data_IF_066783892594
#
_entry.id   IF_066783892594
#
_cell.length_a   1.000
_cell.length_b   1.000
_cell.length_c   1.000
_cell.angle_alpha   90.00
_cell.angle_beta   90.00
_cell.angle_gamma   90.00
#
_symmetry.space_group_name_H-M   'P 1'
#
loop_
_entity.id
_entity.type
_entity.pdbx_description
1 polymer ?
#
# COMPACT_ATOMS: atom_id res chain seq x y z
N UNK A 1 21.51 4.28 -72.80
CA UNK A 1 21.91 3.38 -73.04
C UNK A 1 22.75 2.70 -71.68
N UNK A 2 22.42 1.49 -71.36
CA UNK A 2 22.81 0.97 -70.34
C UNK A 2 23.45 1.15 -69.17
N UNK A 3 22.84 0.97 -67.91
CA UNK A 3 23.72 0.00 -66.80
C UNK A 3 23.17 -0.84 -65.63
N UNK A 4 22.93 -1.42 -65.45
CA UNK A 4 22.17 -2.28 -64.05
C UNK A 4 22.36 -2.15 -62.74
N UNK A 5 22.82 -2.33 -61.70
CA UNK A 5 23.27 -2.61 -60.28
C UNK A 5 22.27 -2.23 -59.34
N UNK A 6 21.16 -3.28 -58.51
CA UNK A 6 21.72 -4.27 -57.75
C UNK A 6 22.11 -3.25 -56.55
N UNK A 7 21.58 -3.83 -55.04
CA UNK A 7 21.84 -2.86 -54.09
C UNK A 7 22.07 -4.49 -53.13
N UNK A 8 22.73 -4.71 -52.28
CA UNK A 8 22.89 -5.69 -51.04
C UNK A 8 22.26 -5.20 -50.18
N UNK A 9 21.42 -5.85 -48.92
CA UNK A 9 21.34 -5.96 -47.61
C UNK A 9 22.62 -6.14 -46.49
N UNK A 10 23.06 -5.61 -46.11
CA UNK A 10 24.03 -5.24 -44.99
C UNK A 10 23.33 -5.39 -43.59
N UNK A 11 23.80 -6.70 -43.27
CA UNK A 11 23.33 -7.34 -41.73
C UNK A 11 24.78 -7.08 -40.56
N UNK A 12 24.63 -5.94 -39.52
CA UNK A 12 25.67 -5.88 -38.39
C UNK A 12 25.55 -6.78 -37.32
N UNK A 13 26.33 -7.36 -37.23
CA UNK A 13 26.70 -7.56 -35.97
C UNK A 13 27.47 -6.96 -34.85
N UNK A 14 27.08 -6.44 -33.91
CA UNK A 14 27.87 -5.53 -32.44
C UNK A 14 28.54 -7.12 -31.38
N UNK A 15 30.06 -7.08 -31.44
CA UNK A 15 30.03 -7.57 -30.09
C UNK A 15 30.49 -6.59 -29.11
N UNK A 16 30.46 -6.52 -27.78
CA UNK A 16 31.01 -5.75 -27.14
C UNK A 16 31.62 -6.55 -25.93
N UNK A 17 32.81 -5.87 -25.83
CA UNK A 17 34.21 -6.38 -24.96
C UNK A 17 33.72 -5.50 -23.72
N UNK A 18 33.89 -6.22 -22.48
CA UNK A 18 33.89 -5.53 -20.91
C UNK A 18 35.41 -5.71 -20.05
N UNK A 19 36.03 -4.89 -20.37
CA UNK A 19 37.16 -4.60 -19.42
C UNK A 19 37.16 -4.29 -18.09
N UNK A 20 37.65 -5.38 -16.77
CA UNK A 20 37.40 -5.00 -15.75
C UNK A 20 38.79 -4.45 -14.77
N UNK A 21 38.75 -3.31 -14.32
CA UNK A 21 39.90 -2.78 -13.99
C UNK A 21 39.51 -2.96 -12.60
N UNK A 22 40.63 -3.42 -11.49
CA UNK A 22 40.38 -3.23 -10.27
C UNK A 22 41.64 -3.00 -9.70
N UNK A 23 41.24 -0.96 -8.47
CA UNK A 23 42.07 -0.63 -8.10
C UNK A 23 42.15 -1.33 -6.80
N UNK A 24 43.51 -1.47 -6.08
CA UNK A 24 43.66 -1.68 -4.38
C UNK A 24 44.07 -0.12 -4.13
N UNK A 25 43.62 -0.08 -3.01
CA UNK A 25 44.38 1.08 -1.79
C UNK A 25 44.87 1.15 -0.61
N UNK A 26 46.30 1.33 -0.55
CA UNK A 26 46.76 1.17 0.89
C UNK A 26 46.60 2.25 1.94
N UNK A 27 46.68 2.42 3.74
CA UNK A 27 46.40 3.04 4.08
C UNK A 27 47.61 4.32 4.50
N UNK A 28 47.07 5.16 5.17
CA UNK A 28 48.06 6.73 5.64
C UNK A 28 47.32 6.90 6.92
N UNK A 29 48.35 6.81 8.36
CA UNK A 29 47.47 7.62 9.71
C UNK A 29 47.70 8.98 9.23
N UNK A 30 46.71 9.62 10.54
CA UNK A 30 47.27 10.54 11.42
C UNK A 30 46.26 11.21 11.90
N UNK A 31 46.74 11.82 13.18
CA UNK A 31 45.92 12.37 14.60
C UNK A 31 44.65 13.81 14.62
N UNK A 32 43.70 13.56 15.18
CA UNK A 32 43.30 14.50 16.14
C UNK A 32 43.52 16.16 16.03
N UNK A 33 42.30 16.67 16.69
CA UNK A 33 42.13 17.22 18.06
C UNK A 33 40.80 17.81 17.52
N UNK A 34 39.85 18.39 19.00
CA UNK A 34 38.57 18.56 19.08
C UNK A 34 38.54 19.99 20.08
N UNK A 35 37.49 20.79 19.19
CA UNK A 35 36.99 21.86 20.11
C UNK A 35 35.49 22.17 20.30
N UNK A 36 34.85 22.38 21.64
CA UNK A 36 33.46 22.88 21.93
C UNK A 36 33.02 24.50 22.04
N UNK A 37 31.64 24.47 21.83
CA UNK A 37 31.00 25.73 22.15
C UNK A 37 30.44 26.31 21.61
N UNK A 38 28.70 26.88 21.74
CA UNK A 38 28.01 26.87 23.40
C UNK A 38 26.77 27.39 22.28
N UNK A 39 25.77 27.39 23.30
CA UNK A 39 24.40 26.97 22.70
C UNK A 39 24.16 29.16 23.27
N UNK A 40 22.83 29.48 22.68
CA UNK A 40 21.61 30.50 22.97
C UNK A 40 20.56 30.36 22.39
N UNK A 41 19.38 30.21 23.96
CA UNK A 41 17.79 30.02 23.84
C UNK A 41 17.77 31.39 23.84
N UNK A 42 16.50 31.69 22.80
CA UNK A 42 15.68 32.85 22.70
C UNK A 42 14.65 32.67 23.07
N UNK A 43 13.34 33.09 23.50
CA UNK A 43 11.98 33.25 23.82
C UNK A 43 11.08 33.15 22.58
N UNK A 44 9.65 32.33 22.70
CA UNK A 44 8.70 32.61 22.03
C UNK A 44 7.53 33.67 22.84
N UNK A 45 6.54 34.49 21.95
CA UNK A 45 5.27 34.74 22.20
C UNK A 45 4.17 33.81 21.56
N UNK A 46 3.21 33.92 22.35
CA UNK A 46 1.71 33.59 21.86
C UNK A 46 0.57 34.27 21.60
N UNK A 47 -0.40 34.20 21.48
CA UNK A 47 -1.59 34.56 20.60
C UNK A 47 -1.93 34.47 19.32
N UNK A 48 -3.17 34.53 18.75
CA UNK A 48 -4.61 34.46 19.23
C UNK A 48 -5.65 34.14 18.58
N UNK A 49 -6.73 33.60 18.80
CA UNK A 49 -7.79 32.78 18.37
C UNK A 49 -8.64 33.63 17.47
N UNK A 50 -9.07 32.79 16.39
CA UNK A 50 -10.76 34.00 15.93
C UNK A 50 -11.32 33.44 14.81
N UNK A 51 -12.97 32.58 14.99
CA UNK A 51 -13.46 32.55 14.47
C UNK A 51 -13.67 32.90 13.15
N UNK A 52 -14.47 32.51 12.14
CA UNK A 52 -15.52 32.87 11.54
C UNK A 52 -16.06 31.82 10.55
N UNK A 53 -17.71 31.69 10.61
CA UNK A 53 -18.07 30.73 9.93
C UNK A 53 -18.96 31.35 8.75
N UNK A 54 -19.13 31.28 7.70
CA UNK A 54 -20.25 30.77 6.57
C UNK A 54 -20.33 29.95 5.62
N UNK A 55 -21.88 29.61 5.54
CA UNK A 55 -21.97 28.62 4.97
C UNK A 55 -23.13 29.22 3.93
N UNK A 56 -22.74 28.50 2.53
CA UNK A 56 -23.96 29.04 1.48
C UNK A 56 -24.44 27.38 0.94
N UNK A 57 -25.62 28.13 1.10
CA UNK A 57 -26.18 26.66 0.26
C UNK A 57 -26.57 26.44 -1.07
N UNK A 58 -26.87 25.30 -1.60
CA UNK A 58 -27.02 25.54 -3.43
C UNK A 58 -27.96 24.92 -3.58
N UNK A 59 -29.20 25.24 -4.44
CA UNK A 59 -30.51 24.58 -4.60
C UNK A 59 -30.36 23.31 -5.52
N UNK A 60 -30.49 22.31 -5.76
CA UNK A 60 -30.58 20.82 -6.15
C UNK A 60 -31.78 21.21 -7.18
N UNK A 61 -31.91 21.34 -8.29
CA UNK A 61 -33.07 20.07 -9.50
C UNK A 61 -32.98 19.18 -9.55
N UNK A 62 -33.62 18.63 -9.26
CA UNK A 62 -34.21 16.92 -9.23
C UNK A 62 -34.56 17.24 -10.53
N UNK A 63 -33.80 16.20 -11.40
CA UNK A 63 -34.70 15.98 -12.90
C UNK A 63 -35.07 14.20 -12.61
N UNK A 64 -36.82 13.66 -12.52
CA UNK A 64 -36.45 12.14 -12.92
C UNK A 64 -36.65 11.18 -14.01
N UNK A 65 -35.78 10.92 -14.34
CA UNK A 65 -35.36 10.11 -15.52
C UNK A 65 -35.66 8.23 -14.77
N UNK A 66 -36.77 7.83 -14.67
CA UNK A 66 -36.83 6.54 -14.74
C UNK A 66 -36.82 5.33 -15.41
N UNK A 67 -34.94 5.27 -15.43
CA UNK A 67 -34.56 3.62 -16.36
C UNK A 67 -34.72 2.63 -15.05
N UNK A 68 -35.46 1.56 -15.76
CA UNK A 68 -35.53 0.44 -15.00
C UNK A 68 -34.27 -0.32 -14.98
N UNK A 69 -33.35 -0.06 -14.23
CA UNK A 69 -32.63 -0.83 -13.79
C UNK A 69 -32.25 -2.41 -13.40
N UNK A 70 -31.21 -2.93 -13.74
CA UNK A 70 -31.19 -4.40 -13.70
C UNK A 70 -31.06 -5.50 -12.45
N UNK A 71 -32.70 -5.46 -11.76
CA UNK A 71 -32.85 -6.61 -11.16
C UNK A 71 -31.82 -7.85 -11.04
N UNK A 72 -31.13 -7.96 -10.15
CA UNK A 72 -29.92 -9.02 -9.69
C UNK A 72 -30.62 -10.39 -8.94
N UNK A 73 -30.89 -11.34 -10.80
CA UNK A 73 -31.54 -12.49 -10.15
C UNK A 73 -30.59 -13.29 -9.92
N UNK A 74 -29.98 -13.86 -8.44
CA UNK A 74 -29.76 -14.71 -8.07
C UNK A 74 -30.54 -16.10 -8.19
N UNK A 75 -31.86 -15.43 -8.00
CA UNK A 75 -33.00 -16.61 -8.28
C UNK A 75 -33.06 -17.22 -9.79
N UNK A 76 -32.73 -16.46 -10.64
CA UNK A 76 -33.04 -17.35 -11.99
C UNK A 76 -32.35 -18.10 -12.35
N UNK A 77 -30.63 -17.92 -11.79
CA UNK A 77 -29.85 -19.40 -11.86
C UNK A 77 -29.95 -20.51 -10.90
N UNK A 78 -30.82 -20.45 -9.57
CA UNK A 78 -31.05 -21.50 -9.02
C UNK A 78 -32.43 -21.83 -9.71
N UNK A 79 -33.18 -21.15 -10.46
CA UNK A 79 -34.73 -21.98 -10.98
C UNK A 79 -33.96 -22.41 -12.20
N UNK A 80 -33.24 -22.28 -13.08
CA UNK A 80 -32.66 -23.33 -14.06
C UNK A 80 -32.08 -24.16 -13.22
N UNK A 81 -31.94 -24.89 -12.49
CA UNK A 81 -31.74 -25.91 -12.20
C UNK A 81 -32.71 -26.71 -11.70
N UNK A 82 -33.46 -27.59 -12.75
CA UNK A 82 -34.55 -28.18 -12.82
C UNK A 82 -34.85 -29.24 -11.33
N UNK A 83 -36.00 -29.00 -10.75
CA UNK A 83 -35.99 -29.39 -9.21
C UNK A 83 -36.09 -31.35 -9.83
N UNK A 84 -35.04 -31.61 -9.43
CA UNK A 84 -34.91 -33.14 -8.85
C UNK A 84 -36.06 -33.59 -7.82
N UNK A 85 -37.06 -33.87 -8.59
CA UNK A 85 -38.47 -34.35 -7.74
C UNK A 85 -37.57 -35.50 -6.23
N UNK A 86 -37.78 -34.80 -5.63
CA UNK A 86 -37.45 -35.80 -4.23
C UNK A 86 -39.00 -36.08 -3.41
N UNK A 87 -39.30 -37.48 -4.22
CA UNK A 87 -39.99 -38.28 -3.37
C UNK A 87 -39.88 -38.12 -2.18
N UNK A 88 -40.73 -37.51 -1.30
CA UNK A 88 -41.33 -37.44 0.09
C UNK A 88 -42.07 -38.59 0.45
N UNK A 89 -41.03 -39.66 0.93
CA UNK A 89 -42.12 -40.40 1.75
C UNK A 89 -42.66 -40.50 2.55
N UNK A 90 -43.82 -40.09 3.10
CA UNK A 90 -44.58 -40.09 4.54
C UNK A 90 -44.63 -41.17 5.00
N UNK A 91 -44.40 -41.08 6.86
CA UNK A 91 -44.43 -41.90 6.98
C UNK A 91 -46.05 -42.69 7.11
N UNK A 92 -46.56 -43.86 6.52
CA UNK A 92 -47.57 -44.32 6.82
C UNK A 92 -47.21 -45.51 7.72
N UNK A 93 -47.86 -46.07 8.73
CA UNK A 93 -47.42 -47.34 9.73
C UNK A 93 -48.31 -48.46 9.11
N UNK A 94 -47.21 -49.87 9.39
CA UNK A 94 -47.71 -51.24 9.31
C UNK A 94 -47.82 -51.74 7.91
N UNK A 95 -46.52 -52.57 8.17
CA UNK A 95 -46.79 -53.96 7.72
C UNK A 95 -45.15 -54.95 7.80
N UNK A 96 -45.21 -55.88 8.72
CA UNK A 96 -44.23 -56.33 8.41
C UNK A 96 -44.23 -57.76 7.53
N UNK A 97 -44.68 -57.70 6.25
CA UNK A 97 -43.78 -58.69 5.36
C UNK A 97 -43.53 -58.64 3.96
N UNK A 98 -42.41 -59.45 3.50
CA UNK A 98 -41.98 -59.82 2.63
C UNK A 98 -40.29 -58.59 1.92
N UNK A 99 -39.56 -59.01 2.93
CA UNK A 99 -38.31 -59.32 2.33
C UNK A 99 -38.31 -60.01 1.08
N UNK A 100 -38.46 -59.65 0.08
CA UNK A 100 -38.14 -60.25 -1.07
C UNK A 100 -37.74 -58.70 -2.71
N UNK A 101 -37.11 -58.67 -3.15
CA UNK A 101 -36.22 -58.13 -4.06
C UNK A 101 -35.02 -57.76 -4.86
N UNK A 102 -34.10 -57.84 -3.27
CA UNK A 102 -32.69 -57.67 -4.08
C UNK A 102 -32.02 -58.91 -4.01
N UNK A 103 -31.78 -59.88 -4.19
CA UNK A 103 -31.44 -61.23 -4.42
C UNK A 103 -30.22 -60.64 -5.13
N UNK A 104 -29.23 -59.47 -5.21
CA UNK A 104 -27.82 -59.60 -5.57
C UNK A 104 -26.94 -60.44 -4.32
N UNK A 105 -26.96 -61.00 -4.58
CA UNK A 105 -25.65 -62.07 -4.32
C UNK A 105 -24.58 -60.69 -3.55
N UNK A 106 -23.82 -61.12 -2.21
CA UNK A 106 -23.70 -60.45 -1.00
C UNK A 106 -22.14 -60.14 -1.73
N UNK A 107 -21.45 -60.07 -2.97
CA UNK A 107 -20.78 -60.17 -4.04
C UNK A 107 -20.93 -59.25 -5.24
N UNK A 108 -22.46 -58.74 -5.25
CA UNK A 108 -23.10 -57.71 -6.35
C UNK A 108 -23.60 -56.50 -5.51
N UNK A 109 -24.04 -56.69 -3.91
CA UNK A 109 -23.67 -55.77 -2.97
C UNK A 109 -22.47 -55.16 -2.88
N UNK A 110 -21.42 -56.12 -2.42
CA UNK A 110 -19.74 -55.46 -2.06
C UNK A 110 -19.53 -54.32 -3.77
N UNK A 111 -19.78 -55.06 -4.83
CA UNK A 111 -19.32 -54.61 -6.06
C UNK A 111 -19.95 -52.65 -6.02
N UNK A 112 -20.86 -52.93 -5.95
CA UNK A 112 -22.38 -52.19 -5.87
C UNK A 112 -21.64 -50.77 -5.06
N UNK A 113 -21.77 -51.51 -3.85
CA UNK A 113 -20.97 -50.47 -2.53
C UNK A 113 -19.58 -49.98 -3.50
N UNK A 114 -18.65 -51.02 -3.51
CA UNK A 114 -17.42 -50.07 -4.55
C UNK A 114 -17.62 -49.48 -5.39
N UNK A 115 -18.65 -49.16 -6.19
CA UNK A 115 -19.11 -48.08 -7.38
C UNK A 115 -19.13 -47.08 -7.11
N UNK A 116 -20.05 -47.28 -6.16
CA UNK A 116 -20.61 -45.97 -5.33
C UNK A 116 -19.59 -44.90 -4.71
N UNK A 117 -18.45 -45.79 -4.15
CA UNK A 117 -17.30 -45.54 -3.40
C UNK A 117 -16.84 -44.57 -4.36
N UNK A 118 -16.12 -45.33 -5.33
CA UNK A 118 -15.23 -44.55 -6.63
C UNK A 118 -16.06 -43.47 -7.37
N UNK A 119 -17.72 -43.55 -7.96
CA UNK A 119 -18.05 -42.58 -8.61
C UNK A 119 -18.45 -41.39 -7.65
N UNK A 120 -18.31 -41.37 -5.89
CA UNK A 120 -18.36 -40.68 -4.81
C UNK A 120 -16.90 -39.77 -5.06
N UNK A 121 -16.03 -40.52 -4.88
CA UNK A 121 -14.62 -40.03 -4.99
C UNK A 121 -14.22 -39.30 -6.66
N UNK A 122 -15.00 -39.84 -7.27
CA UNK A 122 -14.66 -39.25 -8.88
C UNK A 122 -14.79 -38.28 -8.89
N UNK A 123 -16.19 -37.90 -8.40
CA UNK A 123 -17.02 -36.50 -8.60
C UNK A 123 -16.25 -35.31 -7.71
N UNK A 124 -15.70 -36.04 -6.04
CA UNK A 124 -15.27 -34.95 -5.36
C UNK A 124 -14.10 -34.92 -6.03
N UNK A 125 -13.36 -35.35 -6.87
CA UNK A 125 -11.77 -35.76 -7.40
C UNK A 125 -12.46 -33.95 -8.76
N UNK A 126 -13.78 -34.01 -9.11
CA UNK A 126 -14.08 -33.65 -10.46
C UNK A 126 -14.54 -32.01 -9.78
N UNK A 127 -14.92 -31.91 -8.63
CA UNK A 127 -15.49 -30.64 -7.66
C UNK A 127 -14.46 -29.90 -7.24
N UNK A 128 -12.99 -31.16 -6.96
CA UNK A 128 -12.00 -29.81 -6.52
C UNK A 128 -11.06 -29.54 -7.42
N UNK A 129 -11.29 -30.30 -9.03
CA UNK A 129 -10.43 -29.66 -9.93
C UNK A 129 -11.36 -28.33 -10.86
N UNK A 130 -12.36 -28.16 -10.58
CA UNK A 130 -13.62 -26.72 -10.81
C UNK A 130 -13.45 -26.41 -9.77
N UNK A 131 -13.26 -26.71 -8.88
CA UNK A 131 -13.13 -25.57 -8.27
C UNK A 131 -11.73 -25.03 -7.76
N UNK A 132 -11.64 -23.74 -8.63
CA UNK A 132 -10.40 -22.98 -8.64
C UNK A 132 -9.92 -22.71 -7.22
N UNK A 133 -9.45 -24.05 -6.57
CA UNK A 133 -8.90 -23.55 -5.19
C UNK A 133 -7.93 -22.11 -5.10
N UNK A 134 -7.71 -20.89 -4.14
CA UNK A 134 -7.40 -19.32 -4.50
C UNK A 134 -5.74 -20.23 -4.10
N UNK A 135 -5.70 -21.31 -4.27
CA UNK A 135 -3.95 -21.44 -4.37
C UNK A 135 -3.43 -22.56 -4.67
N UNK A 136 -3.75 -23.17 -5.58
CA UNK A 136 -3.61 -24.31 -6.79
C UNK A 136 -2.37 -24.02 -7.55
N UNK A 137 -2.52 -22.70 -7.73
CA UNK A 137 -1.13 -22.47 -9.02
C UNK A 137 -0.85 -21.07 -8.71
N UNK A 138 -0.85 -20.45 -7.20
CA UNK A 138 0.31 -19.25 -6.72
C UNK A 138 1.57 -20.56 -5.73
N UNK A 139 2.77 -19.73 -6.08
CA UNK A 139 3.92 -20.35 -5.27
C UNK A 139 3.67 -20.05 -3.77
N UNK A 140 3.99 -21.25 -3.14
CA UNK A 140 3.93 -20.34 -1.23
C UNK A 140 5.03 -19.41 -1.49
N UNK A 141 4.68 -18.22 -0.49
CA UNK A 141 5.71 -17.62 0.07
C UNK A 141 6.30 -16.53 -1.15
N UNK A 142 5.96 -16.32 -2.10
CA UNK A 142 6.62 -15.66 -3.41
C UNK A 142 7.02 -14.18 -2.80
N UNK A 143 6.14 -13.77 -2.11
CA UNK A 143 6.22 -12.10 -1.73
C UNK A 143 7.52 -11.89 -0.44
N UNK A 144 7.53 -13.35 0.11
CA UNK A 144 8.26 -13.18 1.51
C UNK A 144 9.36 -13.92 0.67
N UNK A 145 9.76 -15.17 -0.15
CA UNK A 145 11.16 -15.31 -0.74
C UNK A 145 11.39 -13.80 -1.49
N UNK A 146 10.72 -13.02 -2.63
CA UNK A 146 10.82 -11.54 -2.87
C UNK A 146 12.02 -10.71 -2.06
N UNK A 147 11.04 -10.61 -1.21
CA UNK A 147 11.78 -9.70 0.30
C UNK A 147 12.76 -10.45 0.70
N UNK A 148 12.89 -11.74 1.37
CA UNK A 148 14.23 -11.87 1.97
C UNK A 148 15.15 -12.21 1.10
N UNK A 149 15.18 -12.37 -0.39
CA UNK A 149 16.45 -12.68 -1.50
C UNK A 149 16.75 -11.02 -1.91
N UNK A 150 15.68 -10.19 -1.10
CA UNK A 150 16.82 -8.69 -1.28
C UNK A 150 17.42 -8.39 0.12
N UNK A 151 16.54 -8.82 1.56
CA UNK A 151 17.06 -8.22 2.34
C UNK A 151 18.03 -8.77 3.08
N UNK A 152 18.74 -10.08 2.94
CA UNK A 152 19.49 -10.67 3.52
C UNK A 152 20.90 -10.59 2.69
N UNK A 153 21.10 -9.84 1.56
CA UNK A 153 21.87 -9.14 0.65
C UNK A 153 21.89 -7.58 1.49
N UNK A 154 21.55 -7.28 1.64
CA UNK A 154 21.29 -5.81 2.28
C UNK A 154 21.76 -5.91 3.52
N UNK A 155 21.17 -6.71 4.78
CA UNK A 155 21.98 -6.85 5.85
C UNK A 155 23.58 -7.67 5.60
N UNK A 156 23.93 -8.15 4.70
CA UNK A 156 25.20 -8.95 4.67
C UNK A 156 26.09 -7.24 4.00
N UNK A 157 25.43 -6.26 3.21
CA UNK A 157 25.97 -5.10 2.55
C UNK A 157 26.10 -4.27 3.98
N UNK A 158 25.24 -4.28 4.69
CA UNK A 158 25.12 -3.42 5.89
C UNK A 158 26.48 -3.80 6.90
N UNK A 159 26.32 -5.22 7.18
CA UNK A 159 27.65 -5.57 7.88
C UNK A 159 28.49 -5.20 7.45
N UNK A 160 29.13 -5.58 6.01
CA UNK A 160 30.69 -5.49 5.41
C UNK A 160 31.06 -3.38 5.47
N UNK A 161 29.56 -2.71 5.47
CA UNK A 161 30.39 -1.18 5.77
C UNK A 161 30.40 -1.13 7.03
N UNK A 162 29.92 -1.45 8.07
CA UNK A 162 30.10 -1.31 9.58
C UNK A 162 31.68 -1.89 9.77
N UNK A 163 31.76 -3.19 9.39
CA UNK A 163 33.42 -3.37 9.36
C UNK A 163 34.58 -2.72 8.81
N UNK A 164 33.99 -1.85 7.62
CA UNK A 164 34.70 -1.15 6.77
C UNK A 164 35.08 0.47 7.72
N UNK A 165 33.73 0.83 7.84
CA UNK A 165 34.19 2.41 9.07
C UNK A 165 35.05 2.06 10.19
N UNK A 166 34.74 0.35 10.44
CA UNK A 166 35.81 0.16 12.30
C UNK A 166 36.80 -0.07 11.13
N UNK A 167 37.37 -0.48 10.33
CA UNK A 167 38.65 -0.30 10.08
C UNK A 167 39.16 0.82 9.55
N UNK A 168 38.68 1.65 9.23
CA UNK A 168 39.04 3.16 9.14
C UNK A 168 38.94 4.07 9.84
N UNK A 169 38.60 3.51 11.03
CA UNK A 169 38.65 3.87 12.39
C UNK A 169 37.72 5.40 12.03
N UNK A 170 36.43 5.60 10.99
CA UNK A 170 35.82 6.66 10.95
C UNK A 170 34.38 7.00 11.82
N UNK A 171 33.87 7.70 12.15
CA UNK A 171 32.12 7.45 13.19
C UNK A 171 31.35 7.68 11.43
N UNK A 172 30.39 7.36 12.26
CA UNK A 172 29.17 7.89 11.11
C UNK A 172 28.31 8.93 11.69
N UNK A 173 27.51 9.57 10.53
CA UNK A 173 26.67 10.69 11.26
C UNK A 173 25.78 10.15 11.08
N UNK A 174 24.88 10.61 12.04
CA UNK A 174 23.27 10.39 12.70
C UNK A 174 22.29 10.92 11.74
N UNK A 175 21.91 10.51 10.74
CA UNK A 175 20.19 11.54 10.35
C UNK A 175 19.22 10.51 10.86
N UNK A 176 17.67 11.34 10.69
CA UNK A 176 16.44 10.65 11.49
C UNK A 176 15.73 11.25 10.35
N UNK A 177 15.06 10.59 9.39
CA UNK A 177 14.25 10.60 8.41
C UNK A 177 12.29 10.29 9.14
N UNK A 178 11.71 11.19 8.87
CA UNK A 178 10.30 10.94 9.29
C UNK A 178 9.51 10.32 8.00
N UNK A 179 8.92 9.55 7.90
CA UNK A 179 7.57 9.07 7.42
C UNK A 179 6.23 9.44 8.26
N UNK A 180 6.07 10.52 7.58
CA UNK A 180 4.37 11.59 8.02
C UNK A 180 3.23 10.64 6.83
N UNK A 181 3.02 10.13 7.77
CA UNK A 181 1.41 9.49 6.73
C UNK A 181 0.41 9.95 7.27
N UNK A 182 -0.99 10.31 6.53
CA UNK A 182 -1.62 10.08 6.78
C UNK A 182 -2.96 8.79 6.39
N UNK A 183 -2.97 8.87 7.57
CA UNK A 183 -4.04 7.10 7.21
C UNK A 183 -5.03 7.47 6.41
N UNK A 184 -5.52 6.53 5.53
CA UNK A 184 -6.61 6.31 4.71
C UNK A 184 -8.28 6.81 5.61
N UNK A 185 -9.18 7.66 4.83
CA UNK A 185 -10.09 8.29 5.17
C UNK A 185 -11.69 7.60 5.27
N UNK A 186 -11.40 7.16 3.88
CA UNK A 186 -12.41 6.37 3.37
C UNK A 186 -11.54 4.72 3.37
N UNK A 187 -12.94 3.85 3.98
CA UNK A 187 -12.74 2.16 3.53
C UNK A 187 -12.07 2.27 1.58
N UNK A 188 -11.25 1.21 1.66
CA UNK A 188 -10.77 0.77 -0.18
C UNK A 188 -12.11 0.77 -0.49
N UNK A 189 -12.17 -0.02 -1.79
CA UNK A 189 -12.77 -0.13 -2.61
C UNK A 189 -13.27 -1.92 -2.68
N UNK A 190 -14.04 -2.79 -2.35
CA UNK A 190 -14.45 -4.30 -2.33
C UNK A 190 -14.16 -4.65 -3.55
N UNK A 191 -13.23 -5.36 -3.81
CA UNK A 191 -12.99 -5.98 -5.04
C UNK A 191 -14.49 -7.22 -5.30
N UNK A 192 -14.05 -7.37 -6.93
CA UNK A 192 -15.45 -7.52 -7.16
C UNK A 192 -16.18 -9.42 -6.50
N UNK A 193 -15.56 -10.09 -6.36
CA UNK A 193 -15.10 -11.78 -5.41
C UNK A 193 -15.94 -11.40 -4.21
N UNK A 194 -15.63 -10.49 -3.89
CA UNK A 194 -15.74 -10.00 -2.16
C UNK A 194 -17.21 -9.35 -2.39
N UNK A 195 -17.66 -8.51 -3.09
CA UNK A 195 -19.05 -7.96 -3.33
C UNK A 195 -19.96 -9.02 -3.64
N UNK A 196 -19.53 -9.86 -4.32
CA UNK A 196 -20.76 -11.10 -4.50
C UNK A 196 -20.61 -12.02 -3.79
N UNK A 197 -19.13 -12.21 -3.02
CA UNK A 197 -20.05 -12.98 -1.66
C UNK A 197 -20.81 -12.12 -0.65
N UNK A 198 -20.58 -10.67 -0.27
CA UNK A 198 -21.69 -10.18 0.46
C UNK A 198 -23.21 -9.97 0.12
N UNK A 199 -23.39 -9.80 -1.52
CA UNK A 199 -24.09 -10.03 -1.53
C UNK A 199 -24.83 -11.75 -1.89
N UNK A 200 -24.26 -12.68 -1.67
CA UNK A 200 -24.61 -14.06 -2.01
C UNK A 200 -24.74 -14.20 -0.21
N UNK A 201 -24.22 -13.91 1.30
CA UNK A 201 -24.40 -13.89 2.12
C UNK A 201 -25.76 -13.31 2.72
N UNK A 202 -26.12 -11.67 2.51
CA UNK A 202 -27.12 -11.40 2.53
C UNK A 202 -28.04 -12.26 1.72
N UNK A 203 -28.51 -12.38 0.50
CA UNK A 203 -29.03 -13.20 0.14
C UNK A 203 -29.56 -14.39 1.21
N UNK A 204 -28.64 -15.33 1.17
CA UNK A 204 -28.49 -16.06 2.41
C UNK A 204 -29.20 -15.58 3.73
N UNK A 205 -28.71 -14.52 4.44
CA UNK A 205 -29.40 -14.35 5.67
C UNK A 205 -30.54 -14.13 5.20
N UNK A 206 -31.36 -13.63 4.60
CA UNK A 206 -32.70 -13.63 4.36
C UNK A 206 -33.42 -14.86 4.30
N UNK A 207 -32.74 -16.10 4.28
CA UNK A 207 -33.19 -17.06 4.54
C UNK A 207 -33.30 -17.68 5.89
N UNK A 208 -33.77 -18.10 6.75
CA UNK A 208 -34.42 -18.99 8.04
C UNK A 208 -33.47 -18.34 9.41
N UNK A 209 -34.35 -16.53 9.26
CA UNK A 209 -34.87 -16.09 10.40
C UNK A 209 -36.47 -15.68 10.15
N UNK A 210 -36.87 -16.26 10.71
CA UNK A 210 -38.43 -15.54 11.09
C UNK A 210 -38.78 -14.77 11.65
N UNK A 211 -38.94 -13.38 11.39
CA UNK A 211 -38.80 -12.28 12.23
C UNK A 211 -40.76 -12.36 12.93
N UNK A 212 -41.03 -12.00 13.69
CA UNK A 212 -42.59 -12.10 14.14
C UNK A 212 -43.15 -11.32 13.66
N UNK A 213 -44.44 -11.61 12.90
CA UNK A 213 -45.15 -10.35 11.86
C UNK A 213 -45.33 -9.18 12.43
N UNK A 214 -45.53 -8.46 13.96
CA UNK A 214 -45.58 -7.46 14.27
C UNK A 214 -44.23 -6.46 14.03
N UNK A 215 -43.22 -6.89 14.11
CA UNK A 215 -42.26 -6.33 13.80
C UNK A 215 -42.09 -5.55 12.57
N UNK A 216 -42.43 -6.13 11.54
CA UNK A 216 -42.73 -5.58 10.22
C UNK A 216 -41.40 -5.71 9.42
N UNK A 217 -40.86 -6.63 9.68
CA UNK A 217 -39.47 -7.04 8.99
C UNK A 217 -40.10 -8.40 8.37
N UNK A 218 -40.48 -7.97 6.77
CA UNK A 218 -40.59 -8.89 6.05
C UNK A 218 -39.62 -9.89 5.60
N UNK A 219 -39.66 -11.52 6.17
CA UNK A 219 -38.51 -12.04 5.04
C UNK A 219 -39.89 -13.42 5.23
N UNK A 220 -41.08 -13.42 4.63
CA UNK A 220 -41.97 -14.74 4.48
C UNK A 220 -41.40 -15.68 3.16
N UNK A 221 -40.88 -16.94 3.70
CA UNK A 221 -40.07 -17.62 3.34
C UNK A 221 -40.92 -18.12 1.43
N UNK A 222 -41.94 -18.29 1.65
CA UNK A 222 -42.98 -18.15 0.98
C UNK A 222 -43.06 -17.24 -0.45
N UNK A 223 -42.83 -15.69 -0.16
CA UNK A 223 -42.46 -14.77 -0.55
C UNK A 223 -41.51 -14.56 -1.14
N UNK A 224 -41.35 -14.99 -3.01
CA UNK A 224 -39.95 -14.83 -3.18
C UNK A 224 -39.40 -12.73 -3.76
N UNK A 225 -40.75 -12.17 -3.46
CA UNK A 225 -40.56 -10.51 -3.72
C UNK A 225 -39.72 -9.98 -2.37
N UNK A 226 -39.65 -11.21 -1.10
CA UNK A 226 -38.96 -10.42 0.51
C UNK A 226 -37.76 -11.23 0.30
N UNK A 227 -37.35 -11.30 -0.49
CA UNK A 227 -35.67 -11.57 -0.91
C UNK A 227 -34.52 -11.30 -1.77
N UNK A 228 -35.01 -9.89 -2.01
CA UNK A 228 -34.39 -9.80 -3.28
C UNK A 228 -33.68 -8.34 -2.18
N UNK A 229 -32.55 -8.53 -2.36
CA UNK A 229 -31.38 -7.85 -1.91
C UNK A 229 -31.21 -6.43 -2.71
N UNK A 230 -31.61 -4.99 -2.48
CA UNK A 230 -31.65 -3.96 -2.91
C UNK A 230 -29.96 -3.77 -3.06
N UNK A 231 -30.16 -3.29 -4.53
CA UNK A 231 -28.83 -3.03 -5.27
C UNK A 231 -27.93 -1.68 -4.11
N UNK A 232 -27.06 -1.86 -4.12
CA UNK A 232 -26.00 -0.55 -3.77
C UNK A 232 -26.35 1.03 -4.11
N UNK A 233 -27.05 1.05 -5.47
CA UNK A 233 -27.43 2.30 -6.18
C UNK A 233 -28.84 2.48 -5.41
N UNK A 234 -29.83 1.37 -5.36
CA UNK A 234 -31.43 1.48 -4.79
C UNK A 234 -31.19 1.98 -3.21
N UNK A 235 -30.32 1.72 -2.44
CA UNK A 235 -30.33 1.75 -1.04
C UNK A 235 -29.79 3.74 -1.04
N UNK A 236 -28.39 3.34 -1.94
CA UNK A 236 -28.10 4.85 -1.96
C UNK A 236 -29.16 6.06 -2.53
N UNK A 237 -30.30 5.62 -3.39
CA UNK A 237 -31.30 6.25 -3.69
C UNK A 237 -32.27 6.76 -2.85
N UNK A 238 -32.46 5.44 -2.06
CA UNK A 238 -33.57 5.95 -0.87
C UNK A 238 -33.18 6.44 0.19
N UNK A 239 -31.85 7.13 0.17
CA UNK A 239 -31.26 7.82 1.39
C UNK A 239 -32.16 9.50 1.26
N UNK A 240 -31.92 10.07 2.58
CA UNK A 240 -32.35 11.43 2.57
C UNK A 240 -31.80 12.65 2.33
N UNK A 241 -30.18 11.40 2.35
CA UNK A 241 -29.31 12.79 1.40
C UNK A 241 -28.45 12.16 0.40
N UNK A 242 -27.58 13.10 -0.38
CA UNK A 242 -26.39 12.42 -1.44
C UNK A 242 -25.08 12.42 -0.44
N UNK A 243 -24.74 10.81 -0.40
CA UNK A 243 -23.21 10.92 0.59
C UNK A 243 -21.99 11.68 -0.78
N UNK A 244 -21.10 12.56 0.03
CA UNK A 244 -20.31 12.99 -0.63
C UNK A 244 -19.72 11.82 -1.65
N UNK A 245 -18.98 12.31 -2.99
CA UNK A 245 -18.32 11.58 -3.84
C UNK A 245 -16.94 11.43 -2.90
N UNK A 246 -16.46 10.09 -3.08
CA UNK A 246 -15.39 9.50 -2.40
C UNK A 246 -14.06 9.79 -3.54
N UNK A 247 -14.16 10.32 -4.31
CA UNK A 247 -12.81 11.04 -5.13
C UNK A 247 -13.30 12.51 -5.13
N UNK A 248 -12.01 13.32 -5.23
CA UNK A 248 -12.24 14.77 -4.82
C UNK A 248 -11.61 15.56 -6.12
N UNK A 249 -12.25 16.84 -5.73
CA UNK A 249 -11.44 17.54 -6.76
C UNK A 249 -10.05 17.51 -7.28
N UNK A 250 -9.15 17.07 -5.87
CA UNK A 250 -7.91 17.24 -6.03
C UNK A 250 -7.22 15.78 -6.83
N UNK A 251 -8.25 14.66 -6.58
CA UNK A 251 -7.72 13.47 -7.40
C UNK A 251 -8.04 13.48 -8.51
N UNK A 252 -9.11 14.67 -9.20
CA UNK A 252 -9.42 14.94 -10.56
C UNK A 252 -8.39 15.82 -11.53
N UNK A 253 -7.97 16.79 -10.80
CA UNK A 253 -6.67 17.70 -10.79
C UNK A 253 -5.64 17.60 -10.98
N UNK A 254 -4.94 15.85 -10.35
CA UNK A 254 -3.89 15.86 -9.76
C UNK A 254 -3.02 16.51 -8.53
N UNK A 255 -3.52 17.30 -8.34
CA UNK A 255 -2.91 17.89 -7.37
C UNK A 255 -2.27 17.57 -6.15
N UNK A 256 -1.01 17.41 -5.95
CA UNK A 256 -0.52 16.64 -4.65
C UNK A 256 0.19 17.44 -3.62
N UNK A 257 -0.22 18.67 -3.52
CA UNK A 257 0.48 19.52 -2.31
C UNK A 257 -1.51 19.28 -1.58
N UNK A 258 -2.70 18.91 -1.63
CA UNK A 258 -3.45 18.67 -0.57
C UNK A 258 -3.44 17.45 -0.69
N UNK A 259 -3.77 17.33 0.80
CA UNK A 259 -3.99 15.90 1.57
C UNK A 259 -5.36 15.24 1.62
N UNK A 260 -6.60 15.95 0.87
CA UNK A 260 -8.13 15.37 0.74
C UNK A 260 -7.71 15.12 -0.99
N UNK A 261 -6.59 14.29 -1.36
CA UNK A 261 -6.19 13.68 -2.64
C UNK A 261 -6.60 11.92 -2.27
N UNK A 262 -6.86 11.13 -2.80
CA UNK A 262 -6.39 9.35 -2.53
C UNK A 262 -7.48 9.12 -1.35
N UNK A 263 -8.34 9.10 -0.59
CA UNK A 263 -8.81 9.36 0.62
C UNK A 263 -8.80 7.35 0.85
N UNK A 264 -8.84 6.81 -0.11
CA UNK A 264 -8.68 5.55 0.09
C UNK A 264 -7.71 4.28 0.59
N UNK A 265 -6.28 5.35 0.09
CA UNK A 265 -5.29 4.75 0.87
C UNK A 265 -4.37 5.69 1.27
N UNK A 266 -3.32 5.00 2.11
CA UNK A 266 -2.42 6.09 2.56
C UNK A 266 -1.07 6.98 1.78
N UNK A 267 -0.90 8.17 2.12
CA UNK A 267 -0.14 8.78 1.42
C UNK A 267 1.19 9.47 2.39
N UNK A 268 2.13 9.75 2.38
CA UNK A 268 3.25 10.17 2.63
C UNK A 268 3.63 11.75 2.35
N UNK A 269 4.17 12.33 3.42
CA UNK A 269 4.54 13.53 2.81
C UNK A 269 6.09 13.74 2.52
N UNK A 270 5.98 13.70 0.78
CA UNK A 270 7.73 13.66 0.68
C UNK A 270 7.85 15.23 0.01
N UNK A 271 9.05 15.34 -0.33
CA UNK A 271 10.03 16.50 -0.58
C UNK A 271 10.36 16.39 -1.18
N UNK A 272 11.01 17.10 -2.13
CA UNK A 272 12.36 17.42 -3.58
C UNK A 272 12.94 18.29 -2.76
N UNK A 273 14.17 18.01 -2.72
CA UNK A 273 15.12 18.73 -2.40
C UNK A 273 16.49 18.48 -2.68
N UNK A 274 17.55 19.36 -2.80
CA UNK A 274 18.65 19.50 -3.75
C UNK A 274 19.82 19.11 -2.29
N UNK A 275 19.35 19.56 -1.09
CA UNK A 275 19.96 18.89 0.14
C UNK A 275 20.96 17.73 0.18
N UNK A 276 20.77 16.93 -0.08
CA UNK A 276 21.25 15.56 -0.50
C UNK A 276 22.58 16.11 -1.55
N UNK A 277 23.71 16.28 -1.24
CA UNK A 277 24.98 16.98 -2.18
C UNK A 277 25.14 15.43 -3.07
N UNK A 278 24.45 15.32 -4.17
CA UNK A 278 24.63 13.95 -5.21
C UNK A 278 25.60 14.69 -5.96
N UNK A 279 26.35 13.81 -6.68
CA UNK A 279 27.30 13.99 -7.63
C UNK A 279 26.50 14.34 -9.01
N UNK A 280 25.56 13.98 -8.82
CA UNK A 280 24.63 14.67 -10.12
C UNK A 280 23.94 16.42 -9.73
N UNK A 281 23.96 16.88 -9.21
CA UNK A 281 23.38 18.08 -8.83
C UNK A 281 21.41 18.34 -8.46
N UNK A 282 21.36 16.78 -9.07
CA UNK A 282 19.53 16.86 -9.53
C UNK A 282 19.32 16.91 -8.10
N UNK A 283 17.87 17.18 -7.42
CA UNK A 283 16.92 17.35 -6.97
C UNK A 283 16.41 15.74 -6.52
N UNK A 284 16.35 15.64 -5.43
CA UNK A 284 15.64 13.84 -5.33
C UNK A 284 14.46 13.96 -4.20
N UNK A 285 13.62 13.16 -4.64
CA UNK A 285 12.58 12.96 -3.69
C UNK A 285 13.15 12.43 -2.40
N UNK A 286 12.66 13.29 -0.90
CA UNK A 286 13.41 12.34 0.07
C UNK A 286 12.01 12.60 0.83
N UNK A 287 12.17 11.85 2.42
CA UNK A 287 11.24 12.02 3.51
C UNK A 287 12.01 13.39 4.12
N UNK A 288 10.95 14.02 4.97
CA UNK A 288 11.53 15.30 5.71
C UNK A 288 12.95 14.64 6.78
N UNK A 289 14.12 15.10 6.47
CA UNK A 289 14.72 14.60 7.33
C UNK A 289 16.23 15.56 8.61
N UNK A 290 16.82 15.30 9.39
CA UNK A 290 17.48 16.33 10.27
C UNK A 290 18.34 15.51 10.31
N UNK A 291 19.95 16.40 10.75
CA UNK A 291 21.12 15.33 11.60
C UNK A 291 21.15 15.16 12.97
N UNK A 292 20.92 14.43 13.59
CA UNK A 292 21.22 14.56 15.01
C UNK A 292 22.62 14.51 15.38
N UNK A 293 22.66 15.77 16.29
CA UNK A 293 23.45 15.83 17.07
C UNK A 293 23.95 14.57 17.80
N UNK A 294 25.21 14.19 18.10
CA UNK A 294 25.63 13.11 18.79
C UNK A 294 25.92 13.76 19.82
N UNK A 295 26.34 15.21 20.17
CA UNK A 295 26.77 15.26 21.20
C UNK A 295 25.71 15.92 22.19
N UNK A 296 24.50 16.28 22.06
CA UNK A 296 23.11 16.47 22.32
C UNK A 296 22.22 15.69 23.12
N UNK A 297 22.12 16.04 24.37
CA UNK A 297 21.24 15.14 24.82
C UNK A 297 19.99 15.05 24.51
N UNK A 298 19.73 14.92 23.06
CA UNK A 298 18.26 15.00 22.60
C UNK A 298 17.77 13.81 22.00
N UNK A 299 16.67 13.40 22.00
CA UNK A 299 15.87 12.04 21.48
C UNK A 299 16.01 11.83 20.14
N UNK A 300 16.25 10.90 19.68
CA UNK A 300 15.95 10.49 17.83
C UNK A 300 14.63 11.15 17.89
N UNK A 301 13.42 10.75 18.67
CA UNK A 301 11.91 11.71 18.34
C UNK A 301 12.31 12.92 18.60
N UNK A 302 13.33 13.54 18.81
CA UNK A 302 13.04 14.85 19.17
C UNK A 302 13.58 15.51 17.69
N UNK A 303 14.43 14.81 16.97
CA UNK A 303 15.16 15.11 15.87
C UNK A 303 14.15 14.71 14.96
N UNK A 304 13.14 13.58 14.88
CA UNK A 304 12.17 13.70 14.16
C UNK A 304 10.98 14.72 14.34
N UNK A 305 10.70 15.05 15.06
CA UNK A 305 9.74 16.49 15.41
C UNK A 305 10.46 17.32 14.66
N UNK A 306 11.79 17.59 14.96
CA UNK A 306 12.74 18.70 14.55
C UNK A 306 12.55 18.85 13.34
N UNK A 307 12.80 17.62 12.75
CA UNK A 307 12.74 17.75 10.80
C UNK A 307 11.37 17.45 10.44
N UNK A 308 10.62 17.44 10.83
CA UNK A 308 9.30 17.73 9.88
C UNK A 308 9.19 19.27 10.33
N UNK A 309 8.78 19.79 11.89
CA UNK A 309 8.72 21.15 12.28
C UNK A 309 9.40 22.15 11.10
N UNK A 310 10.76 21.71 10.99
CA UNK A 310 11.54 22.86 10.22
C UNK A 310 11.31 22.79 8.61
N UNK A 311 10.69 21.55 8.17
CA UNK A 311 10.37 21.82 6.55
C UNK A 311 8.34 21.72 6.43
N UNK A 312 7.75 21.51 7.48
CA UNK A 312 6.16 22.10 7.07
C UNK A 312 5.81 23.24 7.97
N UNK A 313 6.65 23.39 8.90
CA UNK A 313 6.33 24.19 10.01
C UNK A 313 5.77 23.61 11.21
N UNK A 314 5.62 24.70 12.02
CA UNK A 314 4.96 24.49 13.87
C UNK A 314 3.48 23.92 13.79
N UNK A 315 2.88 24.15 12.23
CA UNK A 315 1.36 23.80 12.54
C UNK A 315 0.59 22.60 11.98
N UNK A 316 1.74 21.88 11.82
CA UNK A 316 1.00 19.87 11.98
C UNK A 316 1.41 19.74 13.14
N UNK A 317 0.14 18.88 13.31
CA UNK A 317 0.28 17.90 14.52
C UNK A 317 0.52 16.67 14.03
N UNK A 318 1.28 16.28 14.87
CA UNK A 318 1.89 14.68 14.36
C UNK A 318 1.88 13.63 15.83
N UNK A 319 1.24 12.81 15.83
CA UNK A 319 1.57 11.55 16.64
C UNK A 319 2.09 10.36 16.32
N UNK A 320 2.73 10.46 17.42
CA UNK A 320 4.18 9.29 17.53
C UNK A 320 3.59 8.12 17.84
N UNK A 321 4.05 6.88 17.19
CA UNK A 321 3.36 5.65 17.97
C UNK A 321 4.51 5.12 18.85
N UNK A 322 5.68 5.44 18.82
CA UNK A 322 7.28 4.88 19.45
C UNK A 322 7.88 5.75 19.30
N UNK A 323 8.72 5.53 20.61
CA UNK A 323 10.56 5.98 20.20
C UNK A 323 11.53 5.44 19.64
N UNK A 324 11.47 4.23 19.29
CA UNK A 324 11.96 3.25 18.38
C UNK A 324 11.92 3.68 16.90
N UNK A 325 12.65 3.45 15.96
CA UNK A 325 12.72 3.71 14.63
C UNK A 325 12.58 2.72 14.12
N UNK A 326 11.91 2.61 13.22
CA UNK A 326 11.04 1.68 12.34
C UNK A 326 12.10 1.01 11.44
N UNK A 327 12.81 1.76 10.91
CA UNK A 327 13.71 1.19 9.62
C UNK A 327 15.38 1.85 9.79
N UNK A 328 16.49 1.29 9.45
CA UNK A 328 17.57 2.06 9.74
C UNK A 328 18.12 1.61 7.59
N UNK A 329 18.81 3.03 7.08
CA UNK A 329 19.48 2.81 5.96
C UNK A 329 20.95 3.11 5.80
N UNK A 330 22.05 2.48 5.45
CA UNK A 330 23.47 2.68 5.87
C UNK A 330 23.88 3.26 4.94
N UNK A 331 24.26 4.51 4.50
CA UNK A 331 24.57 5.13 3.09
C UNK A 331 26.33 6.06 3.42
N UNK A 332 27.20 5.21 2.95
CA UNK A 332 28.34 5.22 2.26
C UNK A 332 28.28 6.95 1.94
N UNK A 333 29.45 7.92 1.97
CA UNK A 333 29.72 8.80 1.14
C UNK A 333 30.16 8.34 0.23
N UNK A 334 29.92 8.96 -0.86
CA UNK A 334 31.52 9.08 -2.16
C UNK A 334 32.58 9.31 -1.64
N UNK A 335 33.99 8.87 -2.38
CA UNK A 335 35.00 9.69 -2.38
C UNK A 335 34.95 10.98 -3.33
N UNK A 336 34.67 11.11 -4.50
CA UNK A 336 34.38 12.44 -5.05
C UNK A 336 33.57 13.25 -4.28
N UNK A 337 32.56 12.96 -3.36
CA UNK A 337 32.06 14.50 -2.62
C UNK A 337 33.35 15.51 -1.65
N UNK A 338 33.24 16.55 -1.71
CA UNK A 338 33.41 17.27 -0.85
C UNK A 338 34.06 16.77 0.07
N UNK A 339 35.51 17.33 0.81
CA UNK A 339 35.78 16.82 1.61
C UNK A 339 35.24 17.62 2.76
N UNK A 340 34.33 18.99 3.38
CA UNK A 340 33.99 19.77 3.73
C UNK A 340 32.73 19.26 4.26
N UNK A 341 31.95 18.38 3.45
CA UNK A 341 30.75 18.27 3.21
C UNK A 341 30.87 16.61 4.36
N UNK A 342 31.54 15.59 3.43
CA UNK A 342 32.32 14.12 4.35
C UNK A 342 32.53 14.44 5.97
N UNK A 343 33.84 15.78 6.30
CA UNK A 343 34.26 15.84 7.10
C UNK A 343 34.69 14.30 7.36
N UNK A 344 35.47 13.75 8.83
CA UNK A 344 36.03 13.01 9.27
C UNK A 344 34.92 11.53 9.49
N UNK A 345 33.45 11.89 8.71
CA UNK A 345 32.42 10.71 9.06
C UNK A 345 32.79 9.37 7.63
N UNK A 346 32.70 8.51 8.28
CA UNK A 346 32.26 7.31 6.70
C UNK A 346 31.26 7.53 5.99
N UNK A 347 30.35 7.68 6.27
CA UNK A 347 28.78 8.04 6.25
C UNK A 347 27.61 8.06 6.64
N UNK A 348 26.45 8.03 6.20
CA UNK A 348 25.75 8.03 7.48
C UNK A 348 24.74 6.64 7.83
N UNK A 349 24.20 7.08 8.67
CA UNK A 349 22.99 6.44 9.49
C UNK A 349 21.58 6.92 9.30
N UNK A 350 20.78 6.56 8.38
CA UNK A 350 19.51 6.93 8.23
C UNK A 350 18.02 6.43 8.97
N UNK A 351 17.86 6.91 10.30
CA UNK A 351 16.94 6.05 11.15
C UNK A 351 15.50 6.82 10.88
N UNK A 352 14.82 6.16 10.12
CA UNK A 352 13.27 5.93 9.80
C UNK A 352 12.34 5.98 11.21
N UNK A 353 11.62 7.20 11.11
CA UNK A 353 10.20 7.37 12.48
C UNK A 353 9.38 7.33 11.36
N UNK A 354 8.29 6.27 11.76
CA UNK A 354 6.94 6.20 11.31
C UNK A 354 6.20 7.33 12.46
N UNK A 355 5.36 8.14 11.52
CA UNK A 355 4.87 9.27 12.46
C UNK A 355 3.57 9.65 11.91
N UNK A 356 2.60 9.71 12.83
CA UNK A 356 1.08 9.87 11.93
C UNK A 356 0.61 11.61 11.65
N UNK A 357 -0.04 11.30 11.22
CA UNK A 357 -0.45 12.89 10.59
C UNK A 357 -1.50 12.62 11.86
N UNK A 358 -2.16 14.16 12.51
CA UNK A 358 -3.39 13.48 13.38
C UNK A 358 -3.95 15.37 12.29
N UNK A 359 -3.53 16.54 12.68
CA UNK A 359 -4.41 17.88 12.51
C UNK A 359 -3.20 18.95 11.86
N UNK A 360 -3.43 19.72 11.46
CA UNK A 360 -3.37 21.18 11.19
C UNK A 360 -2.86 21.23 9.63
N UNK A 361 -1.72 22.24 9.47
CA UNK A 361 -1.71 22.05 7.59
C UNK A 361 -0.29 22.81 7.52
N UNK A 362 0.54 22.14 6.32
CA UNK A 362 1.39 22.15 5.99
C UNK A 362 1.78 23.89 5.54
N UNK A 363 2.68 24.39 6.04
CA UNK A 363 2.80 25.62 5.90
C UNK A 363 3.21 26.39 4.69
N UNK A 364 2.97 26.74 3.91
CA UNK A 364 3.08 26.86 2.32
C UNK A 364 4.61 28.07 2.25
N UNK A 365 3.86 29.08 2.96
CA UNK A 365 5.36 30.16 2.90
C UNK A 365 6.69 29.75 3.55
N UNK A 366 6.53 28.50 4.40
CA UNK A 366 8.13 28.03 4.95
C UNK A 366 8.36 27.39 3.64
N UNK A 367 7.78 26.68 2.96
CA UNK A 367 8.09 25.68 2.06
C UNK A 367 8.53 26.22 0.85
N UNK A 368 7.66 27.67 0.73
CA UNK A 368 8.10 28.47 -0.73
C UNK A 368 9.68 29.49 0.18
N UNK A 369 9.47 29.39 0.71
CA UNK A 369 10.81 30.35 1.20
C UNK A 369 12.33 29.70 1.16
N UNK A 370 12.30 28.46 1.38
CA UNK A 370 12.97 27.30 1.17
C UNK A 370 13.28 27.29 -0.16
N UNK A 371 12.65 27.84 -0.97
CA UNK A 371 12.91 27.53 -2.32
C UNK A 371 13.44 28.79 -2.84
N UNK A 372 13.57 29.82 -2.82
CA UNK A 372 13.68 31.10 -2.83
C UNK A 372 15.40 31.44 -2.06
N UNK A 373 15.60 30.95 -1.11
CA UNK A 373 16.58 30.63 -0.40
C UNK A 373 17.80 29.62 -0.96
N UNK A 374 18.62 30.21 -2.09
CA UNK A 374 18.87 29.11 -2.92
C UNK A 374 20.37 28.78 -2.10
N UNK A 375 20.57 28.89 -1.07
CA UNK A 375 21.56 28.61 0.29
C UNK A 375 21.05 27.23 0.51
N UNK A 376 22.28 26.17 -0.32
CA UNK A 376 22.42 24.81 -0.46
C UNK A 376 21.57 23.66 0.65
N UNK A 377 19.82 23.95 0.75
CA UNK A 377 18.64 23.02 1.23
C UNK A 377 17.25 23.69 0.40
N UNK A 378 17.52 24.23 -0.46
CA UNK A 378 15.97 24.59 -0.93
C UNK A 378 15.56 23.25 -0.97
N UNK A 379 13.85 23.37 -0.79
CA UNK A 379 13.03 22.78 -1.48
C UNK A 379 12.42 22.71 -2.44
N UNK A 380 12.70 21.94 -3.66
CA UNK A 380 11.78 22.46 -4.73
C UNK A 380 10.45 22.74 -5.20
N UNK A 381 9.75 21.14 -4.57
CA UNK A 381 8.47 20.47 -4.72
C UNK A 381 8.26 19.49 -3.41
N UNK A 382 7.10 19.57 -3.18
CA UNK A 382 6.48 19.08 -2.03
C UNK A 382 5.36 18.11 -1.92
N UNK A 383 4.48 17.23 -1.70
CA UNK A 383 3.23 16.47 -1.97
C UNK A 383 3.11 15.09 -1.14
N UNK A 384 1.99 15.53 -0.65
CA UNK A 384 1.35 13.81 -0.69
C UNK A 384 1.18 12.54 -0.87
N UNK A 385 2.18 11.89 -1.29
CA UNK A 385 2.26 10.67 -2.20
C UNK A 385 2.05 9.06 -1.79
N UNK A 386 1.74 8.67 -2.58
CA UNK A 386 0.78 7.22 -2.34
C UNK A 386 2.46 6.34 -2.06
N UNK A 387 2.64 5.55 -1.53
CA UNK A 387 3.31 4.58 -2.10
C UNK A 387 4.45 4.06 -2.90
N UNK A 388 3.27 4.22 -4.07
CA UNK A 388 3.66 3.34 -5.25
C UNK A 388 4.45 4.86 -6.19
N UNK A 389 3.69 6.09 -6.08
CA UNK A 389 4.37 7.39 -6.72
C UNK A 389 5.44 7.57 -6.34
N UNK A 390 6.19 7.10 -5.22
CA UNK A 390 6.97 7.73 -4.37
C UNK A 390 8.23 6.47 -4.62
N UNK A 391 7.82 5.00 -5.13
CA UNK A 391 8.74 4.04 -5.59
C UNK A 391 9.33 4.10 -6.86
N UNK A 392 8.08 4.93 -7.20
CA UNK A 392 8.31 4.87 -9.55
C UNK A 392 9.25 6.07 -8.89
N UNK A 393 9.15 7.67 -8.58
CA UNK A 393 10.32 8.50 -8.31
C UNK A 393 11.40 8.01 -8.21
N UNK A 394 11.80 7.44 -7.09
CA UNK A 394 12.62 6.84 -6.34
C UNK A 394 13.57 5.55 -7.30
N UNK A 395 12.64 5.46 -7.79
CA UNK A 395 13.37 4.27 -9.23
C UNK A 395 14.04 5.00 -10.14
N UNK A 396 13.33 6.16 -10.82
CA UNK A 396 14.08 7.08 -11.65
C UNK A 396 15.20 8.04 -11.32
N UNK A 397 15.60 8.05 -10.13
CA UNK A 397 16.18 8.75 -9.43
C UNK A 397 17.62 8.23 -8.78
N UNK A 398 16.97 7.50 -8.03
CA UNK A 398 18.14 6.05 -7.31
C UNK A 398 18.60 4.79 -7.80
N UNK A 399 17.09 4.77 -8.67
CA UNK A 399 17.38 2.65 -8.86
C UNK A 399 16.51 1.93 -8.39
N UNK A 400 16.15 1.10 -8.95
CA UNK A 400 15.58 -0.20 -8.43
C UNK A 400 15.83 -0.58 -7.14
N UNK A 401 16.97 -0.45 -6.90
CA UNK A 401 17.38 -1.11 -5.50
C UNK A 401 17.03 0.11 -4.58
N UNK A 402 17.52 1.02 -4.34
CA UNK A 402 16.80 2.14 -3.36
C UNK A 402 15.43 2.05 -3.22
N UNK A 403 14.52 1.91 -4.51
CA UNK A 403 13.17 1.62 -4.83
C UNK A 403 12.02 0.66 -3.83
N UNK A 404 13.50 -0.60 -3.91
CA UNK A 404 12.52 -1.96 -2.86
C UNK A 404 12.77 -1.00 -1.46
N UNK A 405 13.89 -0.66 -1.13
CA UNK A 405 14.04 -0.69 0.30
C UNK A 405 12.70 0.69 0.63
N UNK A 406 12.35 1.36 -0.49
CA UNK A 406 11.13 2.03 -0.30
C UNK A 406 9.66 1.68 0.11
N UNK A 407 9.81 0.64 -1.33
CA UNK A 407 8.60 -0.45 -1.30
C UNK A 407 8.37 -1.24 0.29
N UNK A 408 9.77 -1.88 0.70
CA UNK A 408 9.14 -2.33 1.90
C UNK A 408 9.12 -1.96 3.37
N UNK A 409 9.79 -0.42 3.06
CA UNK A 409 9.77 0.21 4.30
C UNK A 409 8.02 1.22 4.23
N UNK A 410 7.55 1.32 3.60
CA UNK A 410 6.41 2.30 3.21
C UNK A 410 4.96 0.94 2.90
#
# INVERSE_FOLDING_TARGET
MARRMVGATATATATATAATTIIKQHPCFFTTTAARGASSSINLPSSTSSNIATSTAIATTANTNTATLPVRHFAAAAAAAEPKKSKSSSKSSTDKSSLNGDTQSYQARKQAMKLKRRETYERTQLRLSRLATRRDHSPKDVKKQAFRGWYDKERIYHDLLLRCAKKENKPWRVRVAVMVERLPIVTPDMPQWEREFIDLTDYLATFGKEYPEETGFMYAMDKPEDHVVPTDEELLAGLPFTPAPRETEADASGFLQTRNRRLKTSVFLSIKSNTEHNLSGKSRWTLPSALADIHSDTTLLDVAQRAVSNVAGKELILWCPSNAPMAVNLRVYNPNLSSEFRQDYFGEKIFYYRVQYDSGDVNEEVMKKKVKEEEEGGVEDWGWLTKEEIVERVTEERGTHQAKFFHYML
#
